data_IF_192529243387
#
_entry.id   IF_192529243387
#
_cell.length_a   1.000
_cell.length_b   1.000
_cell.length_c   1.000
_cell.angle_alpha   90.00
_cell.angle_beta   90.00
_cell.angle_gamma   90.00
#
_symmetry.space_group_name_H-M   'P 1'
#
loop_
_entity.id
_entity.type
_entity.pdbx_description
1 polymer ?
#
# COMPACT_ATOMS: atom_id res chain seq x y z
N UNK A 1 35.46 -19.07 70.64
CA UNK A 1 36.07 -18.71 69.46
C UNK A 1 34.84 -18.94 68.27
N UNK A 2 34.85 -17.36 68.17
CA UNK A 2 34.09 -16.81 67.29
C UNK A 2 34.20 -16.67 65.50
N UNK A 3 33.72 -18.04 64.95
CA UNK A 3 34.44 -17.98 63.61
C UNK A 3 33.60 -17.02 62.78
N UNK A 4 34.50 -16.07 62.40
CA UNK A 4 34.08 -14.49 61.42
C UNK A 4 33.86 -15.29 60.21
N UNK A 5 32.47 -14.63 59.70
CA UNK A 5 31.99 -14.89 58.30
C UNK A 5 32.61 -13.97 57.62
N UNK A 6 33.22 -14.68 56.61
CA UNK A 6 34.04 -14.20 55.78
C UNK A 6 32.58 -14.38 54.07
N UNK A 7 32.44 -12.97 53.46
CA UNK A 7 31.30 -12.89 52.59
C UNK A 7 32.63 -13.71 51.03
N UNK A 8 31.90 -14.46 50.68
CA UNK A 8 32.73 -14.41 49.50
C UNK A 8 33.07 -13.90 48.20
N UNK A 9 33.08 -12.63 48.08
CA UNK A 9 33.28 -11.35 47.38
C UNK A 9 34.50 -10.69 47.44
N UNK A 10 35.19 -11.32 48.54
CA UNK A 10 36.43 -10.51 48.70
C UNK A 10 37.48 -10.74 47.37
N UNK A 11 37.44 -10.39 46.23
CA UNK A 11 38.79 -10.81 45.56
C UNK A 11 39.77 -9.99 46.01
N UNK A 12 40.66 -9.99 45.58
CA UNK A 12 42.04 -9.07 45.76
C UNK A 12 41.98 -7.90 45.05
N UNK A 13 41.93 -6.36 45.28
CA UNK A 13 42.04 -5.38 44.87
C UNK A 13 43.28 -5.04 44.13
N UNK A 14 43.79 -6.02 43.23
CA UNK A 14 45.06 -5.83 42.52
C UNK A 14 45.16 -6.95 40.85
N UNK A 15 43.67 -7.46 40.59
CA UNK A 15 43.89 -7.86 39.84
C UNK A 15 43.37 -7.24 38.41
N UNK A 16 44.22 -6.95 37.10
CA UNK A 16 44.02 -6.05 35.90
C UNK A 16 42.80 -6.45 35.71
N UNK A 17 41.87 -5.71 35.82
CA UNK A 17 40.68 -5.70 34.90
C UNK A 17 40.48 -5.89 33.33
N UNK A 18 40.41 -6.90 33.05
CA UNK A 18 39.96 -7.24 31.45
C UNK A 18 39.06 -6.32 31.29
N UNK A 19 39.63 -5.52 29.76
CA UNK A 19 38.49 -4.85 29.75
C UNK A 19 37.19 -5.77 29.28
N UNK A 20 36.43 -5.54 29.68
CA UNK A 20 35.15 -6.15 29.32
C UNK A 20 34.74 -5.52 27.58
N UNK A 21 34.97 -6.67 27.15
CA UNK A 21 34.84 -6.55 25.41
C UNK A 21 33.03 -6.15 24.99
N UNK A 22 32.80 -4.57 25.14
CA UNK A 22 31.61 -4.61 24.83
C UNK A 22 31.84 -5.71 23.13
N UNK A 23 30.30 -6.10 23.38
CA UNK A 23 29.79 -7.44 22.06
C UNK A 23 29.68 -6.44 21.26
N UNK A 24 30.87 -6.79 20.19
CA UNK A 24 30.85 -6.15 18.79
C UNK A 24 29.66 -6.12 18.16
N UNK A 25 28.61 -5.25 17.87
CA UNK A 25 27.92 -5.51 17.17
C UNK A 25 28.00 -6.52 15.64
N UNK A 26 27.23 -7.78 15.96
CA UNK A 26 27.39 -8.73 15.10
C UNK A 26 27.28 -8.24 13.94
N UNK A 27 28.62 -8.18 12.69
CA UNK A 27 27.92 -7.93 11.17
C UNK A 27 26.92 -8.47 10.92
N UNK A 28 26.26 -7.37 10.41
CA UNK A 28 24.80 -7.94 9.75
C UNK A 28 25.45 -9.29 8.31
N UNK A 29 24.50 -10.92 9.37
CA UNK A 29 24.84 -11.59 9.01
C UNK A 29 23.93 -11.76 7.55
N UNK A 30 24.61 -11.87 5.92
CA UNK A 30 23.78 -11.18 4.97
C UNK A 30 22.44 -12.31 4.54
N UNK A 31 21.38 -12.12 5.24
CA UNK A 31 20.29 -12.05 5.20
C UNK A 31 19.24 -11.28 4.17
N UNK A 32 18.31 -11.49 3.96
CA UNK A 32 17.80 -11.13 2.77
C UNK A 32 17.27 -9.45 3.94
N UNK A 33 17.78 -8.41 3.08
CA UNK A 33 17.45 -7.00 3.41
C UNK A 33 15.05 -6.93 3.65
N UNK A 34 15.56 -6.77 5.09
CA UNK A 34 13.73 -6.84 5.48
C UNK A 34 13.74 -5.32 5.02
N UNK A 35 12.40 -5.18 4.23
CA UNK A 35 12.00 -3.59 4.07
C UNK A 35 11.79 -2.82 5.11
N UNK A 36 10.87 -3.43 6.55
CA UNK A 36 10.96 -3.39 7.93
C UNK A 36 10.95 -4.54 9.09
N UNK A 37 11.91 -4.15 10.01
CA UNK A 37 11.89 -5.57 11.24
C UNK A 37 10.37 -5.26 11.43
N UNK A 38 9.95 -6.44 11.80
CA UNK A 38 8.75 -6.85 12.54
C UNK A 38 8.55 -6.58 13.89
N UNK A 39 8.46 -5.49 14.30
CA UNK A 39 7.81 -4.85 15.13
C UNK A 39 6.84 -4.14 15.08
N UNK A 40 5.84 -3.68 16.36
CA UNK A 40 4.81 -2.46 16.22
C UNK A 40 5.67 -1.35 15.67
N UNK A 41 4.70 -1.42 14.39
CA UNK A 41 5.16 0.28 13.53
C UNK A 41 4.30 1.28 13.84
N UNK A 42 4.86 2.73 13.46
CA UNK A 42 4.44 3.85 13.57
C UNK A 42 3.49 3.99 11.74
N UNK A 43 2.97 5.11 12.01
CA UNK A 43 2.85 5.58 10.40
C UNK A 43 3.83 6.19 9.35
N UNK A 44 4.80 6.77 10.36
CA UNK A 44 5.95 6.99 9.45
C UNK A 44 6.69 6.12 9.16
N UNK A 45 6.77 4.61 10.00
CA UNK A 45 7.40 3.42 9.75
C UNK A 45 6.90 2.87 8.65
N UNK A 46 5.47 2.56 8.12
CA UNK A 46 4.78 2.42 7.32
C UNK A 46 5.22 2.96 6.05
N UNK A 47 4.96 4.17 5.64
CA UNK A 47 5.47 5.00 4.73
C UNK A 47 6.68 4.58 4.22
N UNK A 48 7.71 5.05 4.75
CA UNK A 48 9.32 4.71 4.63
C UNK A 48 9.13 3.61 4.48
N UNK A 49 8.96 2.93 5.13
CA UNK A 49 8.82 0.94 4.57
C UNK A 49 8.43 0.37 3.50
N UNK A 50 7.10 1.47 2.55
CA UNK A 50 6.43 1.55 1.53
C UNK A 50 7.57 1.74 0.19
N UNK A 51 8.17 3.02 1.02
CA UNK A 51 9.03 3.38 -0.19
C UNK A 51 10.22 2.44 -0.71
N UNK A 52 10.50 1.69 0.71
CA UNK A 52 11.87 0.82 0.84
C UNK A 52 11.15 -0.69 0.00
N UNK A 53 10.30 -0.99 0.03
CA UNK A 53 9.93 -2.21 -0.96
C UNK A 53 10.07 -1.46 -2.18
N UNK A 54 9.53 -0.02 -2.71
CA UNK A 54 9.77 0.11 -4.15
C UNK A 54 11.32 -0.31 -4.03
N UNK A 55 12.28 0.45 -3.38
CA UNK A 55 14.00 0.43 -3.50
C UNK A 55 14.60 -0.83 -3.66
N UNK A 56 14.03 -1.82 -2.72
CA UNK A 56 14.75 -3.18 -2.64
C UNK A 56 14.52 -4.03 -3.79
N UNK A 57 13.63 -3.71 -4.52
CA UNK A 57 12.86 -5.04 -6.01
C UNK A 57 11.99 -3.61 -6.89
N UNK A 58 12.93 -2.46 -7.66
CA UNK A 58 12.31 -1.84 -8.54
C UNK A 58 11.89 -2.03 -9.56
N UNK A 59 12.77 -3.21 -9.96
CA UNK A 59 12.06 -3.94 -11.41
C UNK A 59 10.58 -5.18 -10.96
N UNK A 60 10.87 -5.48 -9.75
CA UNK A 60 9.93 -6.44 -9.78
C UNK A 60 8.27 -5.85 -9.20
N UNK A 61 8.42 -4.60 -8.34
CA UNK A 61 7.27 -3.60 -8.12
C UNK A 61 6.80 -2.96 -9.14
N UNK A 62 7.75 -2.14 -9.86
CA UNK A 62 7.39 -1.86 -10.73
C UNK A 62 6.70 -2.10 -12.17
N UNK A 63 7.47 -3.71 -12.33
CA UNK A 63 7.05 -4.40 -13.72
C UNK A 63 5.58 -4.57 -12.77
N UNK A 64 5.50 -5.03 -12.07
CA UNK A 64 4.16 -5.57 -11.61
C UNK A 64 2.89 -4.48 -11.78
N UNK A 65 3.50 -3.17 -11.73
CA UNK A 65 2.37 -1.78 -11.15
C UNK A 65 2.25 -1.46 -12.92
N UNK A 66 3.47 -1.86 -14.24
CA UNK A 66 3.00 -1.48 -15.19
C UNK A 66 2.41 -2.34 -16.00
N UNK A 67 2.52 -3.59 -15.74
CA UNK A 67 1.85 -5.20 -16.45
C UNK A 67 0.21 -4.52 -16.18
N UNK A 68 -0.15 -4.22 -14.77
CA UNK A 68 -1.67 -3.98 -14.05
C UNK A 68 -2.42 -2.72 -14.57
N UNK A 69 -1.39 -1.55 -14.56
CA UNK A 69 -1.48 0.04 -14.58
C UNK A 69 -1.99 0.18 -15.82
N UNK A 70 -0.43 -0.06 -16.88
CA UNK A 70 -0.63 0.72 -17.70
C UNK A 70 -2.04 0.56 -18.90
N UNK A 71 -2.26 -1.03 -19.20
CA UNK A 71 -3.67 -0.77 -19.70
C UNK A 71 -4.62 -0.27 -19.00
N UNK A 72 -5.12 -0.57 -18.34
CA UNK A 72 -5.94 0.40 -17.67
C UNK A 72 -5.93 1.93 -18.22
N UNK A 73 -4.96 2.22 -17.49
CA UNK A 73 -4.78 3.74 -17.54
C UNK A 73 -4.88 4.01 -18.73
N UNK A 74 -4.51 3.58 -20.31
CA UNK A 74 -4.22 3.67 -21.80
C UNK A 74 -5.92 3.54 -22.17
N UNK A 75 -6.51 2.57 -21.46
CA UNK A 75 -7.86 2.41 -22.35
C UNK A 75 -8.52 3.76 -21.43
N UNK A 76 -8.64 3.98 -20.45
CA UNK A 76 -9.35 5.12 -19.64
C UNK A 76 -8.92 6.24 -20.40
N UNK A 77 -7.69 6.76 -20.59
CA UNK A 77 -7.60 7.66 -21.22
C UNK A 77 -7.90 7.60 -22.68
N UNK A 78 -8.18 6.75 -23.50
CA UNK A 78 -8.39 6.85 -25.20
C UNK A 78 -10.04 6.92 -25.03
N UNK A 79 -10.99 6.00 -23.83
CA UNK A 79 -12.57 6.04 -23.55
C UNK A 79 -12.66 7.52 -23.20
N UNK A 80 -12.07 8.24 -22.55
CA UNK A 80 -12.08 9.54 -22.13
C UNK A 80 -11.98 11.04 -23.23
N UNK A 81 -11.34 10.49 -24.19
CA UNK A 81 -10.21 11.05 -25.57
C UNK A 81 -11.30 12.44 -26.00
N UNK A 82 -12.43 11.76 -25.97
CA UNK A 82 -12.91 12.97 -26.58
C UNK A 82 -13.15 14.10 -25.31
N UNK A 83 -14.18 13.83 -24.61
CA UNK A 83 -14.16 14.84 -23.21
C UNK A 83 -12.94 15.28 -22.65
N UNK A 84 -11.39 14.96 -22.66
CA UNK A 84 -10.76 15.74 -22.47
C UNK A 84 -10.07 16.38 -23.49
N UNK A 85 -10.42 16.24 -24.88
CA UNK A 85 -9.65 17.29 -26.08
C UNK A 85 -10.76 18.56 -25.86
N UNK A 86 -12.28 18.11 -25.82
CA UNK A 86 -13.56 19.16 -25.21
C UNK A 86 -13.38 20.15 -24.43
N UNK A 87 -12.48 19.62 -23.59
CA UNK A 87 -12.45 20.60 -22.08
C UNK A 87 -11.74 21.58 -22.24
N UNK A 88 -12.58 22.62 -22.07
CA UNK A 88 -11.76 24.21 -22.44
C UNK A 88 -12.07 24.55 -20.98
N UNK A 89 -11.20 24.96 -20.44
CA UNK A 89 -11.26 25.37 -19.10
C UNK A 89 -11.16 27.47 -19.10
N UNK A 90 -11.14 27.54 -20.28
CA UNK A 90 -11.06 29.14 -20.82
C UNK A 90 -12.82 29.34 -20.81
N UNK A 91 -13.66 28.15 -21.47
CA UNK A 91 -14.77 28.41 -21.54
C UNK A 91 -15.36 28.04 -19.95
N UNK A 92 -14.85 27.24 -19.20
CA UNK A 92 -15.59 27.16 -17.91
C UNK A 92 -15.01 28.55 -17.04
N UNK A 93 -14.57 28.90 -17.22
CA UNK A 93 -13.90 30.35 -16.58
C UNK A 93 -14.88 31.17 -17.00
N UNK A 94 -15.13 31.79 -18.45
CA UNK A 94 -16.03 32.21 -18.61
C UNK A 94 -17.62 32.19 -18.15
N UNK A 95 -18.07 30.96 -18.08
CA UNK A 95 -19.23 30.46 -18.06
C UNK A 95 -19.31 30.80 -16.52
N UNK A 96 -18.13 30.31 -15.54
CA UNK A 96 -18.25 30.23 -14.11
C UNK A 96 -18.40 31.86 -13.44
N UNK A 97 -17.89 32.95 -14.62
CA UNK A 97 -18.21 34.30 -14.13
C UNK A 97 -19.03 35.10 -14.92
N UNK A 98 -19.45 34.91 -16.19
CA UNK A 98 -20.74 35.26 -16.37
C UNK A 98 -22.68 34.65 -15.54
N UNK A 99 -21.96 33.60 -14.69
CA UNK A 99 -23.32 33.38 -13.92
C UNK A 99 -23.82 32.23 -14.90
N UNK A 100 -23.51 32.04 -16.38
CA UNK A 100 -24.35 30.71 -16.63
C UNK A 100 -23.58 29.58 -17.07
N UNK A 101 -23.48 29.43 -15.35
CA UNK A 101 -22.95 28.01 -15.23
C UNK A 101 -23.99 26.90 -15.73
N UNK A 102 -23.96 26.48 -17.26
CA UNK A 102 -24.50 25.59 -17.60
C UNK A 102 -23.79 24.33 -17.03
N UNK A 103 -24.15 22.79 -17.04
CA UNK A 103 -23.86 21.97 -16.20
C UNK A 103 -23.18 21.33 -17.80
N UNK A 104 -23.83 21.99 -18.55
CA UNK A 104 -23.07 20.94 -20.54
C UNK A 104 -21.41 21.80 -19.91
N UNK A 105 -21.38 22.92 -19.93
CA UNK A 105 -19.83 23.92 -20.51
C UNK A 105 -18.46 23.10 -19.59
N UNK A 106 -18.64 22.69 -18.70
CA UNK A 106 -17.42 21.70 -18.27
C UNK A 106 -17.52 20.92 -18.94
N UNK A 107 -16.77 20.77 -19.79
CA UNK A 107 -16.31 19.13 -20.58
C UNK A 107 -16.16 18.62 -19.40
N UNK A 108 -16.30 18.29 -18.68
CA UNK A 108 -16.46 17.12 -17.58
C UNK A 108 -16.96 15.85 -18.06
N UNK A 109 -16.42 14.36 -17.77
CA UNK A 109 -16.33 13.36 -17.50
C UNK A 109 -17.37 12.83 -16.70
N UNK A 110 -18.83 12.54 -17.70
CA UNK A 110 -19.99 12.32 -17.54
C UNK A 110 -19.47 11.17 -15.97
N UNK A 111 -20.91 11.24 -15.43
CA UNK A 111 -20.30 10.42 -13.88
C UNK A 111 -20.50 8.72 -14.11
N UNK A 112 -21.22 7.96 -15.79
CA UNK A 112 -19.87 6.96 -16.19
C UNK A 112 -18.94 6.81 -16.29
N UNK A 113 -18.13 7.06 -17.36
CA UNK A 113 -16.74 7.20 -17.20
C UNK A 113 -16.28 7.44 -15.71
N UNK A 114 -16.38 8.17 -15.18
CA UNK A 114 -15.61 8.59 -13.75
C UNK A 114 -15.95 7.55 -12.89
N UNK A 115 -16.76 6.78 -12.98
CA UNK A 115 -17.32 5.84 -11.82
C UNK A 115 -16.48 4.49 -12.58
N UNK A 116 -16.05 4.27 -13.74
CA UNK A 116 -15.63 3.11 -14.44
C UNK A 116 -14.07 3.51 -14.51
N UNK A 117 -13.57 4.56 -14.05
CA UNK A 117 -12.27 5.30 -13.75
C UNK A 117 -11.34 4.56 -12.23
N UNK A 118 -12.84 4.92 -11.29
CA UNK A 118 -12.50 4.27 -9.45
C UNK A 118 -12.33 2.73 -9.80
N UNK A 119 -13.52 2.24 -10.29
CA UNK A 119 -13.54 0.82 -10.24
C UNK A 119 -12.57 0.31 -10.63
N UNK A 120 -11.70 0.41 -12.07
CA UNK A 120 -11.31 0.23 -12.45
C UNK A 120 -9.70 0.42 -11.77
N UNK A 121 -9.54 2.00 -11.05
CA UNK A 121 -7.70 2.00 -10.50
C UNK A 121 -8.28 1.04 -9.16
N UNK A 122 -9.56 1.15 -8.65
CA UNK A 122 -9.19 0.20 -7.39
C UNK A 122 -9.22 -0.72 -7.49
N UNK A 123 -9.47 -1.58 -8.71
CA UNK A 123 -9.03 -3.27 -9.09
C UNK A 123 -7.59 -3.02 -9.62
N UNK A 124 -6.92 -2.05 -9.84
CA UNK A 124 -5.32 -2.27 -10.19
C UNK A 124 -5.16 -1.84 -8.80
N UNK A 125 -4.91 -1.15 -7.94
CA UNK A 125 -4.93 -0.99 -6.68
C UNK A 125 -5.05 -2.48 -5.50
N UNK A 126 -5.94 -3.33 -5.50
CA UNK A 126 -6.14 -4.54 -5.24
C UNK A 126 -5.37 -5.19 -5.77
N UNK A 127 -5.19 -5.45 -7.05
CA UNK A 127 -4.29 -6.51 -7.51
C UNK A 127 -3.15 -6.47 -7.15
N UNK A 128 -2.19 -5.13 -7.33
CA UNK A 128 -0.88 -4.50 -7.21
C UNK A 128 -0.79 -4.94 -5.78
N UNK A 129 -1.89 -4.91 -4.46
CA UNK A 129 -1.39 -5.17 -3.15
C UNK A 129 -1.32 -6.40 -2.99
N UNK A 130 -2.39 -7.22 -3.79
CA UNK A 130 -2.14 -8.50 -3.66
C UNK A 130 -0.55 -9.36 -4.11
N UNK A 131 -0.22 -9.36 -5.40
CA UNK A 131 0.95 -9.11 -5.56
C UNK A 131 2.34 -8.84 -4.72
N UNK A 132 2.39 -7.73 -4.18
CA UNK A 132 3.01 -7.12 -3.24
C UNK A 132 2.89 -8.00 -1.77
N UNK A 133 1.81 -8.54 -1.42
CA UNK A 133 1.67 -9.27 -0.44
C UNK A 133 2.55 -10.32 -0.71
N UNK A 134 2.19 -10.83 -2.01
CA UNK A 134 3.11 -12.39 -1.76
C UNK A 134 4.58 -12.01 -1.46
N UNK A 135 5.17 -10.85 -2.73
CA UNK A 135 6.35 -10.82 -2.64
C UNK A 135 7.24 -10.34 -1.29
N UNK A 136 5.98 -9.76 -0.47
CA UNK A 136 6.97 -9.48 1.00
C UNK A 136 6.20 -10.14 2.04
N UNK A 137 5.75 -11.26 1.68
CA UNK A 137 5.52 -12.23 2.83
C UNK A 137 6.86 -13.35 2.38
N UNK A 138 7.02 -13.49 1.04
CA UNK A 138 7.98 -14.30 0.67
C UNK A 138 9.67 -13.67 1.33
N UNK A 139 9.86 -12.33 1.61
CA UNK A 139 11.17 -11.54 2.10
C UNK A 139 11.14 -12.17 3.42
N UNK A 140 9.99 -11.89 4.39
CA UNK A 140 10.03 -12.74 5.47
C UNK A 140 9.86 -13.76 5.65
N UNK A 141 9.42 -14.81 4.89
CA UNK A 141 9.65 -16.39 5.08
C UNK A 141 11.14 -17.01 4.53
N UNK A 142 12.15 -15.80 3.82
CA UNK A 142 13.77 -15.78 3.61
C UNK A 142 13.72 -16.58 1.90
N UNK A 143 12.22 -16.51 1.48
CA UNK A 143 12.29 -17.12 -0.15
C UNK A 143 12.07 -15.27 -1.02
N UNK A 144 13.11 -15.78 -2.41
CA UNK A 144 12.86 -14.94 -3.27
C UNK A 144 11.93 -15.01 -4.15
N UNK A 145 10.88 -14.38 -4.77
CA UNK A 145 10.25 -14.31 -6.07
C UNK A 145 10.50 -13.23 -7.24
N UNK A 146 10.78 -14.07 -8.19
CA UNK A 146 10.70 -13.31 -9.39
C UNK A 146 9.36 -12.51 -9.97
N UNK A 147 10.06 -11.21 -11.28
CA UNK A 147 8.46 -11.20 -11.38
C UNK A 147 7.48 -11.70 -11.89
N UNK A 148 7.92 -12.70 -12.51
CA UNK A 148 6.76 -13.76 -13.65
C UNK A 148 5.89 -14.42 -12.23
N UNK A 149 6.94 -14.91 -11.15
CA UNK A 149 6.04 -15.38 -10.05
C UNK A 149 4.69 -15.25 -9.31
N UNK A 150 5.36 -13.58 -8.86
CA UNK A 150 4.23 -12.48 -8.36
C UNK A 150 2.89 -12.06 -9.08
N UNK A 151 3.63 -11.70 -10.62
CA UNK A 151 2.53 -11.88 -11.84
C UNK A 151 1.47 -12.27 -11.67
N UNK A 152 1.88 -13.96 -12.02
CA UNK A 152 1.30 -15.20 -11.57
C UNK A 152 0.47 -15.11 -10.56
N UNK A 153 0.86 -14.62 -9.47
CA UNK A 153 0.14 -14.97 -8.80
C UNK A 153 -1.44 -13.73 -8.00
N UNK A 154 -0.54 -12.96 -8.44
CA UNK A 154 -1.34 -11.95 -8.87
C UNK A 154 -2.47 -12.04 -9.35
N UNK A 155 -2.34 -12.36 -10.62
CA UNK A 155 -3.79 -12.39 -11.11
C UNK A 155 -4.14 -13.59 -11.23
N UNK A 156 -4.00 -14.70 -10.42
CA UNK A 156 -4.71 -16.10 -10.30
C UNK A 156 -5.55 -16.05 -8.82
N UNK A 157 -5.19 -14.34 -8.49
CA UNK A 157 -6.00 -14.15 -7.34
C UNK A 157 -6.88 -12.86 -7.57
N UNK A 158 -7.30 -12.76 -8.73
CA UNK A 158 -7.12 -11.48 -9.50
C UNK A 158 -9.03 -11.43 -9.06
N UNK A 159 -10.13 -12.44 -9.64
CA UNK A 159 -11.28 -12.82 -9.54
C UNK A 159 -11.41 -12.46 -7.98
N UNK A 160 -11.08 -13.44 -6.81
CA UNK A 160 -10.94 -13.45 -5.35
C UNK A 160 -10.97 -11.75 -4.51
N UNK A 161 -9.87 -11.25 -5.13
CA UNK A 161 -9.52 -9.69 -5.47
C UNK A 161 -10.72 -8.94 -5.93
N UNK A 162 -11.09 -9.32 -7.36
CA UNK A 162 -12.51 -8.17 -7.93
C UNK A 162 -13.61 -8.14 -6.87
N UNK A 163 -14.11 -9.53 -6.62
CA UNK A 163 -15.19 -9.98 -5.62
C UNK A 163 -14.85 -9.35 -4.33
N UNK A 164 -13.70 -9.43 -3.25
CA UNK A 164 -13.61 -8.62 -2.16
C UNK A 164 -13.97 -6.97 -2.03
N UNK A 165 -13.06 -6.21 -3.63
CA UNK A 165 -13.28 -4.86 -3.64
C UNK A 165 -14.69 -4.59 -4.52
N UNK A 166 -15.16 -5.22 -4.60
CA UNK A 166 -16.43 -5.07 -5.19
C UNK A 166 -17.50 -5.00 -3.71
N UNK A 167 -17.79 -6.20 -2.98
CA UNK A 167 -18.06 -5.59 -1.62
C UNK A 167 -17.64 -5.01 -0.51
N UNK A 168 -16.27 -4.17 -0.76
CA UNK A 168 -16.06 -3.44 0.03
C UNK A 168 -16.86 -2.38 -0.88
N UNK A 169 -16.52 -1.91 -1.92
CA UNK A 169 -17.16 -0.59 -2.53
C UNK A 169 -18.76 -0.51 -1.83
N UNK A 170 -19.10 -1.87 -2.43
CA UNK A 170 -20.86 -1.92 -2.02
C UNK A 170 -21.08 -1.48 -0.56
N UNK A 171 -20.35 -1.97 0.29
CA UNK A 171 -20.19 -1.69 1.19
C UNK A 171 -19.69 0.27 1.85
N UNK A 172 -18.99 0.73 1.30
CA UNK A 172 -19.02 2.13 0.77
C UNK A 172 -19.82 2.90 0.92
N UNK A 173 -20.73 2.66 -0.45
CA UNK A 173 -21.82 3.22 -0.89
C UNK A 173 -22.66 2.99 -0.01
N UNK A 174 -23.05 2.34 0.57
CA UNK A 174 -24.23 1.72 1.78
C UNK A 174 -24.32 2.95 2.68
N UNK A 175 -22.98 2.87 3.29
CA UNK A 175 -22.06 4.14 4.55
C UNK A 175 -22.12 5.45 3.59
N UNK A 176 -22.09 6.10 2.65
CA UNK A 176 -21.91 7.12 1.78
C UNK A 176 -23.35 7.29 2.34
N UNK A 177 -24.45 6.81 1.84
CA UNK A 177 -25.80 7.13 2.24
C UNK A 177 -26.23 8.45 3.45
N UNK A 178 -25.30 7.81 4.15
CA UNK A 178 -25.43 8.34 5.55
C UNK A 178 -24.41 9.27 5.88
N UNK A 179 -23.41 10.04 5.10
CA UNK A 179 -22.67 10.97 5.17
C UNK A 179 -21.19 10.79 4.48
N UNK A 180 -20.62 11.47 4.52
CA UNK A 180 -19.33 11.63 3.57
C UNK A 180 -18.44 10.60 4.88
N UNK A 181 -18.88 11.34 6.12
CA UNK A 181 -18.05 10.52 7.45
C UNK A 181 -18.21 9.18 7.64
N UNK A 182 -19.44 9.08 6.54
CA UNK A 182 -19.78 7.07 6.95
C UNK A 182 -18.81 6.37 6.26
N UNK A 183 -18.08 6.71 4.78
CA UNK A 183 -17.51 5.90 3.84
C UNK A 183 -16.13 6.12 4.71
N UNK A 184 -15.98 6.26 5.68
CA UNK A 184 -14.50 6.53 6.09
C UNK A 184 -14.70 5.15 7.24
N UNK A 185 -15.73 4.75 7.52
CA UNK A 185 -15.75 3.18 8.17
C UNK A 185 -15.09 1.96 7.39
N UNK A 186 -15.64 2.04 6.43
CA UNK A 186 -15.61 0.76 5.42
C UNK A 186 -14.06 0.76 5.00
N UNK A 187 -13.70 2.39 4.40
CA UNK A 187 -12.52 2.56 4.44
C UNK A 187 -11.44 2.01 4.95
N UNK A 188 -11.85 2.32 6.35
CA UNK A 188 -10.70 1.90 7.39
C UNK A 188 -10.65 0.85 7.84
N UNK A 189 -11.84 0.06 7.76
CA UNK A 189 -12.48 -1.08 8.15
C UNK A 189 -11.85 -3.15 7.42
N UNK A 190 -11.87 -2.14 5.79
CA UNK A 190 -10.91 -2.56 4.62
C UNK A 190 -10.14 -2.37 4.63
N UNK A 191 -9.28 -1.39 4.47
CA UNK A 191 -7.98 -1.55 4.35
C UNK A 191 -6.89 -2.58 3.76
N UNK A 192 -6.96 -3.54 4.78
CA UNK A 192 -6.35 -4.26 4.19
C UNK A 192 -6.88 -6.01 3.79
N UNK A 193 -8.26 -5.99 3.75
CA UNK A 193 -8.33 -6.82 2.74
C UNK A 193 -7.95 -7.53 1.60
N UNK A 194 -7.15 -7.11 0.69
CA UNK A 194 -5.94 -7.19 -0.36
C UNK A 194 -4.98 -8.21 0.21
N UNK A 195 -3.74 -8.08 1.21
CA UNK A 195 -3.03 -8.87 1.59
C UNK A 195 -3.80 -10.23 2.00
N UNK A 196 -4.83 -9.77 2.13
CA UNK A 196 -5.29 -10.65 4.15
C UNK A 196 -5.75 -12.04 2.63
N UNK A 197 -6.58 -11.62 1.73
CA UNK A 197 -6.96 -12.71 0.37
C UNK A 197 -5.70 -13.50 -0.03
N UNK A 198 -4.44 -12.78 -0.08
CA UNK A 198 -3.05 -13.56 -0.89
C UNK A 198 -2.64 -14.39 0.52
N UNK A 199 -2.28 -13.46 1.44
CA UNK A 199 -1.06 -14.22 2.36
C UNK A 199 -2.03 -15.47 3.22
N UNK A 200 -3.37 -15.26 3.36
CA UNK A 200 -4.04 -16.37 3.98
C UNK A 200 -4.39 -17.43 3.70
N UNK A 201 -4.54 -16.88 1.78
CA UNK A 201 -5.03 -17.75 0.80
C UNK A 201 -6.58 -17.96 1.41
N UNK A 202 -7.36 -16.91 1.65
CA UNK A 202 -8.78 -17.26 2.13
C UNK A 202 -9.63 -16.34 1.04
N UNK A 203 -10.93 -16.78 0.97
CA UNK A 203 -11.89 -16.22 0.03
C UNK A 203 -12.37 -14.78 0.37
N UNK A 204 -12.80 -14.04 -0.12
CA UNK A 204 -13.26 -12.84 -0.15
C UNK A 204 -14.26 -12.28 0.62
N UNK A 205 -14.67 -13.08 0.92
CA UNK A 205 -16.32 -12.64 2.47
C UNK A 205 -15.27 -13.19 3.38
N UNK A 206 -14.73 -14.41 3.85
CA UNK A 206 -13.58 -14.18 5.10
C UNK A 206 -12.70 -13.06 4.99
N UNK A 207 -11.91 -12.77 3.95
CA UNK A 207 -10.65 -11.92 3.72
C UNK A 207 -11.31 -10.34 4.51
N UNK A 208 -12.54 -10.02 4.03
CA UNK A 208 -13.64 -8.92 4.15
C UNK A 208 -14.24 -8.69 5.90
N UNK A 209 -14.29 -9.88 6.25
CA UNK A 209 -14.53 -9.80 7.53
C UNK A 209 -13.31 -10.23 8.83
N UNK A 210 -12.20 -10.73 8.06
CA UNK A 210 -11.16 -10.77 8.48
C UNK A 210 -10.46 -9.58 8.71
N UNK A 211 -10.33 -8.32 7.68
CA UNK A 211 -10.01 -7.37 7.85
C UNK A 211 -10.31 -6.38 8.99
N UNK A 212 -12.34 -6.35 8.84
CA UNK A 212 -12.87 -5.89 9.82
C UNK A 212 -12.20 -6.20 11.28
N UNK A 213 -11.92 -7.28 11.45
CA UNK A 213 -11.46 -8.00 12.59
C UNK A 213 -10.54 -7.81 12.76
N UNK A 214 -9.21 -7.33 12.30
CA UNK A 214 -7.73 -6.80 12.56
C UNK A 214 -8.17 -5.34 12.75
N UNK A 215 -8.51 -4.54 11.98
CA UNK A 215 -8.68 -2.83 11.96
C UNK A 215 -9.81 -2.37 12.92
N UNK A 216 -10.37 -2.98 13.53
CA UNK A 216 -11.61 -2.49 14.90
C UNK A 216 -11.15 -2.25 15.84
N UNK A 217 -10.08 -3.21 16.48
CA UNK A 217 -9.30 -3.27 17.43
C UNK A 217 -8.16 -1.42 17.85
N UNK A 218 -7.70 -1.04 16.45
CA UNK A 218 -6.62 -0.29 15.97
C UNK A 218 -7.71 0.97 15.13
N UNK A 219 -8.85 1.11 14.97
CA UNK A 219 -9.36 1.91 14.03
C UNK A 219 -8.88 3.24 13.86
N UNK A 220 -8.44 3.92 15.06
CA UNK A 220 -7.81 5.72 15.02
C UNK A 220 -6.64 5.49 14.21
N UNK A 221 -5.91 4.34 14.62
CA UNK A 221 -4.85 4.39 13.56
C UNK A 221 -4.91 4.25 12.74
N UNK A 222 -5.37 2.69 12.14
CA UNK A 222 -5.78 2.81 10.75
C UNK A 222 -6.33 3.62 10.14
N UNK A 223 -7.43 4.75 10.53
CA UNK A 223 -7.76 5.76 9.75
C UNK A 223 -6.94 7.23 9.90
N UNK A 224 -6.15 7.00 10.75
CA UNK A 224 -4.65 7.95 10.39
C UNK A 224 -4.18 7.50 9.43
N UNK A 225 -3.56 6.32 9.13
CA UNK A 225 -2.73 5.79 8.13
C UNK A 225 -3.28 5.64 6.96
N UNK A 226 -4.84 5.77 6.85
CA UNK A 226 -5.53 5.49 5.70
C UNK A 226 -5.55 6.87 5.34
N UNK A 227 -5.65 8.06 6.06
CA UNK A 227 -5.78 9.92 5.95
C UNK A 227 -4.77 10.03 5.52
N UNK A 228 -3.28 9.85 5.95
CA UNK A 228 -1.83 10.46 5.76
C UNK A 228 -1.45 9.77 4.01
N UNK A 229 -2.10 8.03 3.95
CA UNK A 229 -1.37 7.77 3.03
C UNK A 229 -2.65 8.03 1.75
N UNK A 230 -3.61 8.51 2.02
CA UNK A 230 -4.58 9.13 0.88
C UNK A 230 -3.98 10.88 0.39
N UNK A 231 -3.86 11.62 1.38
CA UNK A 231 -2.94 12.82 1.85
C UNK A 231 -2.05 12.62 0.97
N UNK A 232 -0.64 11.89 0.66
CA UNK A 232 0.31 11.43 0.10
C UNK A 232 0.09 11.28 -1.42
N UNK A 233 -0.98 10.50 -1.32
CA UNK A 233 -1.33 10.61 -2.58
C UNK A 233 -1.67 11.49 -3.86
N UNK A 234 -2.94 12.06 -3.35
CA UNK A 234 -2.99 13.30 -3.48
C UNK A 234 -2.41 14.30 -3.94
N UNK A 235 -1.50 14.66 -3.07
CA UNK A 235 -0.34 15.86 -3.22
C UNK A 235 0.68 15.25 -4.37
N UNK A 236 1.25 14.08 -4.77
CA UNK A 236 2.03 13.37 -4.98
C UNK A 236 1.35 13.19 -6.31
N UNK A 237 -0.25 12.85 -6.57
CA UNK A 237 -0.77 12.53 -7.57
C UNK A 237 -0.76 13.65 -8.28
N UNK A 238 -1.51 15.08 -7.94
CA UNK A 238 -1.82 16.44 -8.52
C UNK A 238 -0.09 16.75 -8.92
N UNK A 239 0.87 16.53 -8.34
CA UNK A 239 2.22 16.83 -8.72
C UNK A 239 2.68 16.62 -10.20
N UNK A 240 2.10 15.28 -9.96
CA UNK A 240 2.91 14.31 -10.90
C UNK A 240 1.93 14.35 -12.38
N UNK A 241 0.60 14.77 -12.27
CA UNK A 241 -0.45 14.79 -13.33
C UNK A 241 -0.57 16.28 -13.91
N UNK A 242 0.00 17.13 -12.51
CA UNK A 242 -0.50 18.86 -12.69
C UNK A 242 -0.07 19.14 -14.00
N UNK A 243 1.31 18.90 -14.71
CA UNK A 243 1.70 19.46 -15.85
C UNK A 243 0.37 19.09 -17.42
N UNK A 244 0.54 18.11 -17.48
CA UNK A 244 -1.21 17.13 -18.23
C UNK A 244 -2.19 18.08 -17.82
N UNK A 245 -2.68 18.71 -16.69
CA UNK A 245 -3.36 19.42 -16.20
C UNK A 245 -3.86 20.80 -17.29
N UNK A 246 -2.45 21.30 -16.72
CA UNK A 246 -2.23 22.41 -17.84
C UNK A 246 -2.30 22.68 -18.69
N UNK A 247 -1.66 21.65 -19.58
CA UNK A 247 -2.00 21.09 -21.01
C UNK A 247 -3.75 20.92 -21.57
N UNK A 248 -4.01 20.37 -20.86
CA UNK A 248 -5.54 20.12 -20.92
C UNK A 248 -6.11 21.40 -21.07
N UNK A 249 -5.44 22.36 -20.44
CA UNK A 249 -6.30 23.58 -19.51
C UNK A 249 -6.14 25.06 -20.65
N UNK A 250 -5.00 24.37 -21.72
CA UNK A 250 -4.35 25.08 -22.79
C UNK A 250 -5.51 24.62 -24.03
N UNK A 251 -5.68 23.54 -23.78
CA UNK A 251 -6.67 23.43 -25.21
C UNK A 251 -5.57 22.68 -26.58
N UNK A 252 -4.59 21.76 -26.03
CA UNK A 252 -3.41 21.50 -27.06
C UNK A 252 -3.80 20.23 -27.10
N UNK A 253 -3.79 20.48 -28.81
CA UNK A 253 -4.07 19.00 -29.97
C UNK A 253 -3.29 17.77 -28.69
N UNK A 254 -3.84 16.46 -29.20
CA UNK A 254 -3.69 15.27 -27.92
C UNK A 254 -3.43 15.19 -26.60
N UNK A 255 -4.14 16.24 -25.65
CA UNK A 255 -4.74 16.02 -24.75
C UNK A 255 -4.18 14.76 -23.66
N UNK A 256 -5.28 13.96 -24.81
CA UNK A 256 -5.88 12.90 -23.82
C UNK A 256 -4.77 12.08 -23.70
N UNK A 257 -3.15 12.16 -24.75
CA UNK A 257 -1.76 11.20 -24.64
C UNK A 257 -1.05 11.23 -23.43
N UNK A 258 -1.23 12.86 -23.47
CA UNK A 258 -0.50 13.35 -22.40
C UNK A 258 -0.99 13.05 -21.05
N UNK A 259 -2.10 13.57 -20.60
CA UNK A 259 -2.46 12.79 -19.39
C UNK A 259 -2.86 11.49 -19.20
N UNK A 260 -3.16 10.57 -20.27
CA UNK A 260 -3.32 8.79 -20.17
C UNK A 260 -1.40 8.90 -20.22
N UNK A 261 -0.50 9.24 -20.40
CA UNK A 261 1.12 9.20 -20.34
C UNK A 261 1.06 10.00 -18.71
N UNK A 262 0.72 10.58 -18.61
CA UNK A 262 0.29 11.82 -16.71
C UNK A 262 0.41 10.40 -15.92
N UNK A 263 -1.29 9.90 -15.86
CA UNK A 263 -1.48 9.08 -15.20
C UNK A 263 -1.06 7.54 -15.10
N UNK A 264 -0.51 7.48 -16.18
CA UNK A 264 0.28 6.02 -15.82
C UNK A 264 1.88 5.74 -14.94
N UNK A 265 2.60 7.44 -15.65
CA UNK A 265 3.37 7.38 -14.74
C UNK A 265 3.35 7.95 -13.24
N UNK A 266 2.28 8.21 -12.74
CA UNK A 266 1.49 8.69 -11.78
C UNK A 266 1.68 6.92 -11.15
N UNK A 267 0.61 6.17 -11.92
CA UNK A 267 0.50 5.29 -11.10
C UNK A 267 1.27 3.80 -11.30
N UNK A 268 3.14 4.00 -11.77
CA UNK A 268 4.03 3.13 -11.70
C UNK A 268 3.89 4.10 -10.16
N UNK A 269 4.40 4.70 -9.51
CA UNK A 269 4.94 5.03 -8.37
C UNK A 269 4.10 5.19 -7.29
N UNK A 270 2.87 5.62 -7.79
CA UNK A 270 1.40 5.66 -6.67
C UNK A 270 1.39 4.48 -6.69
N UNK A 271 0.80 3.96 -7.08
CA UNK A 271 -0.18 2.07 -6.86
C UNK A 271 0.95 1.05 -6.08
N UNK A 272 2.05 1.24 -6.48
CA UNK A 272 3.06 0.38 -5.85
C UNK A 272 3.11 0.87 -3.88
N UNK A 273 3.16 1.88 -4.02
CA UNK A 273 3.23 3.00 -3.18
C UNK A 273 2.30 2.63 -1.92
N UNK A 274 1.15 3.32 -2.42
CA UNK A 274 -0.30 2.95 -1.48
C UNK A 274 -0.25 1.22 -1.04
N UNK A 275 -0.11 0.42 -1.94
CA UNK A 275 -0.26 -0.78 -2.04
C UNK A 275 0.53 -1.52 -0.94
N UNK A 276 2.12 -1.15 -0.87
CA UNK A 276 3.03 -1.37 -0.14
C UNK A 276 2.24 -0.94 1.38
N UNK A 277 2.03 0.05 1.74
CA UNK A 277 1.57 0.62 2.66
C UNK A 277 0.58 -0.28 3.27
N UNK A 278 -0.54 -0.84 2.60
CA UNK A 278 -1.42 -1.54 2.82
C UNK A 278 -1.20 -2.73 3.28
N UNK A 279 0.35 -3.45 2.78
CA UNK A 279 0.42 -4.79 2.98
C UNK A 279 1.43 -4.56 4.32
N UNK A 280 2.08 -3.79 4.91
CA UNK A 280 2.86 -3.50 6.02
C UNK A 280 1.89 -2.89 6.95
N UNK A 281 0.77 -2.22 6.87
CA UNK A 281 -0.36 -2.52 8.14
C UNK A 281 -0.96 -3.37 8.33
N UNK A 282 -1.43 -4.33 7.22
CA UNK A 282 -1.46 -6.48 7.50
C UNK A 282 -0.79 -6.56 8.04
N UNK A 283 0.62 -6.76 8.33
CA UNK A 283 1.78 -7.25 8.33
C UNK A 283 1.96 -6.84 10.38
N UNK A 284 1.61 -5.26 10.13
CA UNK A 284 1.56 -4.45 11.53
C UNK A 284 0.22 -4.87 12.58
N UNK A 285 -0.83 -5.15 11.76
CA UNK A 285 -1.90 -5.83 12.92
C UNK A 285 -2.09 -7.00 13.35
N UNK A 286 -1.37 -7.97 12.11
CA UNK A 286 -0.96 -9.06 12.69
C UNK A 286 0.16 -9.70 13.85
N UNK A 287 1.48 -8.49 13.41
CA UNK A 287 2.28 -8.45 14.74
C UNK A 287 1.77 -8.19 16.09
N UNK A 288 1.09 -7.29 16.01
CA UNK A 288 0.49 -6.71 17.59
C UNK A 288 -0.74 -7.71 18.11
N UNK A 289 -1.68 -8.29 17.13
CA UNK A 289 -2.61 -9.83 17.78
C UNK A 289 -2.54 -10.42 17.78
N UNK A 290 -1.37 -11.38 16.73
CA UNK A 290 -1.54 -12.29 16.75
C UNK A 290 0.18 -12.69 16.80
N UNK A 291 0.94 -12.13 17.30
CA UNK A 291 2.37 -12.27 17.44
C UNK A 291 3.44 -12.55 16.45
N UNK A 292 2.92 -12.38 14.85
CA UNK A 292 3.24 -13.32 13.84
C UNK A 292 4.78 -13.06 14.01
N UNK A 293 5.83 -11.71 14.76
CA UNK A 293 7.02 -11.67 15.33
C UNK A 293 7.56 -13.25 15.04
N UNK A 294 6.76 -13.56 16.53
CA UNK A 294 7.27 -14.24 17.49
C UNK A 294 6.84 -15.71 16.73
N UNK A 295 6.01 -15.91 16.04
CA UNK A 295 5.29 -16.82 14.94
C UNK A 295 7.00 -17.30 13.93
N UNK A 296 6.79 -16.23 13.34
CA UNK A 296 7.93 -16.60 12.32
C UNK A 296 9.39 -16.88 13.06
N UNK A 297 9.98 -15.92 14.17
CA UNK A 297 11.12 -16.19 15.12
C UNK A 297 11.30 -18.00 15.48
N UNK A 298 10.36 -18.07 16.30
CA UNK A 298 10.01 -19.59 16.52
C UNK A 298 10.27 -20.80 15.14
N UNK A 299 9.63 -20.45 13.89
CA UNK A 299 9.45 -20.89 12.85
C UNK A 299 11.02 -21.06 12.60
N UNK A 300 11.68 -20.11 12.02
CA UNK A 300 13.08 -19.85 12.58
C UNK A 300 14.09 -20.47 12.90
N UNK A 301 13.96 -20.60 14.57
CA UNK A 301 14.79 -21.26 14.85
C UNK A 301 14.61 -23.02 14.80
N UNK A 302 13.29 -23.37 14.90
CA UNK A 302 13.14 -24.44 15.38
C UNK A 302 12.77 -25.46 13.36
N UNK A 303 13.15 -24.52 12.66
CA UNK A 303 13.27 -25.31 11.60
C UNK A 303 14.41 -26.18 10.90
N UNK A 304 14.39 -27.46 10.98
CA UNK A 304 15.25 -28.75 9.96
C UNK A 304 16.04 -27.96 9.49
N UNK A 305 17.47 -28.30 10.00
CA UNK A 305 18.91 -27.41 8.59
C UNK A 305 18.26 -28.46 7.54
N UNK A 306 18.62 -27.66 6.44
CA UNK A 306 18.69 -27.58 5.00
C UNK A 306 19.30 -28.98 4.68
N UNK A 307 18.75 -30.45 4.20
CA UNK A 307 19.96 -31.32 4.30
C UNK A 307 20.42 -31.27 2.71
#
# INVERSE_FOLDING_TARGET
>A
MADAWVAPDSRPEDAPRQPVATPRPAAPSGGPVLPVPLRPMTIPDLLDGSLRILKLAPRTVIGLAAVVSLPVQLFLGYLNRQAIEDANVAAAFDDAFSGNASTEATGGLGAGPVALGVVLDGLVLAIVAGGLAYLVAGWYAGTEHSLGAVIRVAFRRAAPLAVAWVLVHLAEAVFAIGLIVGALVPMTWFAVVSPAVVCEGIGPWRAVRRSGALTRRRFGAVLGTVLAVALVDALLGSALTGLAEVYVALGLPGAWVVTAAAGAAAGLVLTPFVAGVAVLLYLDLRVRHEGLDIELAANRRFAPAPA
#
